data_IF_081078982505
#
_entry.id   IF_081078982505
#
_cell.length_a   1.000
_cell.length_b   1.000
_cell.length_c   1.000
_cell.angle_alpha   90.00
_cell.angle_beta   90.00
_cell.angle_gamma   90.00
#
_symmetry.space_group_name_H-M   'P 1'
#
loop_
_entity.id
_entity.type
_entity.pdbx_description
1 polymer ?
#
# COMPACT_ATOMS: atom_id res chain seq x y z
N UNK A 1 20.94 -51.60 -70.44
CA UNK A 1 20.74 -51.19 -68.95
C UNK A 1 20.87 -49.99 -68.22
N UNK A 2 19.68 -49.43 -68.24
CA UNK A 2 19.24 -47.94 -67.84
C UNK A 2 19.62 -47.90 -66.12
N UNK A 3 19.87 -47.02 -65.58
CA UNK A 3 20.15 -46.24 -64.36
C UNK A 3 19.81 -45.04 -64.03
N UNK A 4 18.99 -44.82 -63.74
CA UNK A 4 17.93 -43.71 -63.59
C UNK A 4 18.99 -42.72 -62.11
N UNK A 5 19.38 -41.94 -62.18
CA UNK A 5 19.79 -40.78 -61.13
C UNK A 5 18.41 -40.14 -60.64
N UNK A 6 18.04 -40.04 -59.29
CA UNK A 6 16.90 -39.18 -58.78
C UNK A 6 17.50 -38.02 -58.02
N UNK A 7 17.27 -37.02 -58.67
CA UNK A 7 17.03 -36.18 -57.70
C UNK A 7 16.98 -36.09 -56.38
N UNK A 8 16.93 -35.58 -55.54
CA UNK A 8 16.88 -35.60 -54.53
C UNK A 8 16.87 -33.62 -53.81
N UNK A 9 15.76 -33.14 -54.26
CA UNK A 9 15.41 -32.07 -53.72
C UNK A 9 15.13 -31.48 -52.14
N UNK A 10 16.61 -30.16 -51.78
CA UNK A 10 16.55 -30.08 -50.51
C UNK A 10 15.61 -29.04 -49.99
N UNK A 11 14.45 -29.26 -49.45
CA UNK A 11 13.35 -28.53 -48.91
C UNK A 11 13.83 -27.98 -47.80
N UNK A 12 13.95 -26.92 -47.76
CA UNK A 12 14.62 -25.98 -46.80
C UNK A 12 13.51 -25.25 -46.29
N UNK A 13 13.24 -26.18 -44.73
CA UNK A 13 12.46 -25.92 -43.80
C UNK A 13 12.17 -24.16 -42.90
N UNK A 14 11.09 -23.59 -42.71
CA UNK A 14 11.62 -22.08 -42.36
C UNK A 14 11.67 -22.20 -40.82
N UNK A 15 13.13 -21.95 -40.32
CA UNK A 15 13.25 -22.08 -38.97
C UNK A 15 12.43 -20.53 -38.43
N UNK A 16 10.71 -21.50 -37.76
CA UNK A 16 10.61 -20.48 -36.76
C UNK A 16 11.23 -20.18 -35.35
N UNK A 17 11.55 -18.62 -35.80
CA UNK A 17 11.86 -18.25 -34.23
C UNK A 17 11.05 -18.25 -33.14
N UNK A 18 10.66 -19.32 -32.55
CA UNK A 18 9.98 -18.59 -31.40
C UNK A 18 10.40 -18.15 -30.48
N UNK A 19 9.76 -16.24 -30.66
CA UNK A 19 10.05 -15.60 -29.35
C UNK A 19 9.38 -16.12 -28.49
N UNK A 20 10.07 -16.38 -27.60
CA UNK A 20 9.08 -16.76 -25.88
C UNK A 20 9.02 -15.23 -25.32
N UNK A 21 7.25 -15.05 -25.69
CA UNK A 21 7.13 -13.82 -24.96
C UNK A 21 7.02 -14.14 -23.10
N UNK A 22 8.62 -13.88 -22.90
CA UNK A 22 8.77 -13.77 -21.53
C UNK A 22 7.19 -12.67 -20.66
N UNK A 23 5.85 -13.70 -20.96
CA UNK A 23 5.22 -13.11 -20.01
C UNK A 23 5.84 -12.69 -18.72
N UNK A 24 5.41 -11.69 -18.19
CA UNK A 24 6.14 -11.54 -16.59
C UNK A 24 5.58 -12.13 -15.83
N UNK A 25 5.62 -13.32 -15.14
CA UNK A 25 5.18 -14.33 -13.89
C UNK A 25 3.87 -13.70 -13.58
N UNK A 26 2.41 -14.02 -14.10
CA UNK A 26 1.55 -12.91 -13.27
C UNK A 26 1.71 -13.39 -11.71
N UNK A 27 2.04 -12.50 -11.04
CA UNK A 27 2.02 -12.91 -9.32
C UNK A 27 0.91 -13.39 -9.08
N UNK A 28 0.73 -14.04 -8.21
CA UNK A 28 -0.14 -15.19 -7.75
C UNK A 28 -1.21 -14.07 -6.76
N UNK A 29 -2.16 -13.12 -7.49
CA UNK A 29 -3.18 -12.48 -7.19
C UNK A 29 -4.17 -13.48 -6.63
N UNK A 30 -3.89 -13.67 -5.18
CA UNK A 30 -4.47 -14.38 -4.95
C UNK A 30 -5.48 -13.48 -3.36
N UNK A 31 -7.51 -13.87 -3.29
CA UNK A 31 -7.72 -13.12 -2.61
C UNK A 31 -7.40 -13.83 -0.93
N UNK A 32 -6.99 -12.39 -0.20
CA UNK A 32 -6.77 -12.36 1.42
C UNK A 32 -7.78 -12.05 2.02
N UNK A 33 -8.72 -12.61 2.26
CA UNK A 33 -10.09 -11.47 2.72
C UNK A 33 -9.84 -12.34 4.32
N UNK A 34 -10.22 -11.37 5.51
CA UNK A 34 -10.38 -11.39 6.63
C UNK A 34 -11.27 -10.18 7.33
N UNK A 35 -12.59 -10.71 8.05
CA UNK A 35 -13.33 -10.09 8.93
C UNK A 35 -13.12 -10.26 10.19
N UNK A 36 -12.66 -9.23 11.34
CA UNK A 36 -12.27 -9.16 12.74
C UNK A 36 -13.39 -8.39 13.61
N UNK A 37 -14.19 -8.67 14.52
CA UNK A 37 -14.94 -7.98 15.19
C UNK A 37 -13.94 -7.71 16.25
N UNK A 38 -14.04 -6.18 16.77
CA UNK A 38 -13.28 -5.65 18.14
C UNK A 38 -14.57 -5.58 18.82
N UNK A 39 -14.61 -6.38 20.13
CA UNK A 39 -15.82 -6.52 20.75
C UNK A 39 -15.08 -5.34 22.10
N UNK A 40 -16.19 -4.74 22.36
CA UNK A 40 -15.84 -3.61 23.29
C UNK A 40 -17.07 -4.14 24.74
N UNK A 41 -16.60 -4.58 25.86
CA UNK A 41 -17.34 -4.78 27.08
C UNK A 41 -18.26 -3.98 27.07
N UNK A 42 -19.70 -4.39 27.55
CA UNK A 42 -21.00 -3.24 27.82
C UNK A 42 -21.64 -2.89 26.80
N UNK A 43 -21.27 -2.81 25.42
CA UNK A 43 -22.00 -2.41 24.65
C UNK A 43 -22.51 -3.56 23.75
N UNK A 44 -24.18 -2.94 23.06
CA UNK A 44 -24.54 -3.29 21.86
C UNK A 44 -24.26 -2.91 20.84
N UNK A 45 -24.19 -1.73 20.93
CA UNK A 45 -23.61 -0.83 19.50
C UNK A 45 -22.58 -2.11 18.66
N UNK A 46 -22.76 -2.03 17.47
CA UNK A 46 -22.06 -2.66 16.16
C UNK A 46 -21.98 -1.54 14.99
N UNK A 47 -20.49 -1.30 14.42
CA UNK A 47 -20.62 -0.91 13.63
C UNK A 47 -19.65 -1.79 12.94
N UNK A 48 -19.38 -1.13 11.09
CA UNK A 48 -18.79 -1.83 10.18
C UNK A 48 -17.73 -0.63 9.47
N UNK A 49 -16.57 -0.89 9.74
CA UNK A 49 -15.40 -0.40 8.49
C UNK A 49 -15.07 -1.51 7.44
N UNK A 50 -14.96 -0.93 6.32
CA UNK A 50 -14.58 -1.85 5.25
C UNK A 50 -13.43 -0.97 4.75
N UNK A 51 -11.90 -2.28 4.52
CA UNK A 51 -11.28 -1.88 3.93
C UNK A 51 -10.67 -2.86 2.60
N UNK A 52 -10.66 -2.28 1.30
CA UNK A 52 -10.29 -2.94 0.34
C UNK A 52 -8.35 -2.21 0.02
N UNK A 53 -7.98 -3.46 -0.56
CA UNK A 53 -6.36 -2.99 -1.06
C UNK A 53 -5.74 -4.18 -1.37
N UNK A 54 -4.42 -4.32 -1.36
CA UNK A 54 -3.53 -5.24 -1.32
C UNK A 54 -3.02 -5.93 -0.65
N UNK A 55 -1.64 -6.31 -0.17
CA UNK A 55 -0.99 -7.44 0.46
C UNK A 55 -0.64 -6.77 2.02
N UNK A 56 -0.81 -5.70 1.74
CA UNK A 56 -0.50 -4.31 2.53
C UNK A 56 -1.73 -4.61 3.80
N UNK A 57 -3.02 -4.22 3.19
CA UNK A 57 -3.88 -4.11 3.86
C UNK A 57 -4.67 -5.61 4.07
N UNK A 58 -4.38 -6.86 3.49
CA UNK A 58 -4.53 -7.74 4.26
C UNK A 58 -4.24 -8.71 5.36
N UNK A 59 -2.40 -7.92 5.42
CA UNK A 59 -1.74 -8.00 6.34
C UNK A 59 -1.12 -9.32 6.00
N UNK A 60 -0.29 -9.73 5.10
CA UNK A 60 0.31 -10.37 4.64
C UNK A 60 1.68 -11.19 5.55
N UNK A 61 1.78 -12.20 5.76
CA UNK A 61 2.54 -12.88 6.79
C UNK A 61 3.53 -14.25 6.03
N UNK A 62 4.48 -13.77 4.66
CA UNK A 62 4.92 -15.09 4.37
C UNK A 62 3.93 -16.26 4.00
N UNK A 63 2.89 -15.93 3.77
CA UNK A 63 2.15 -16.98 2.89
C UNK A 63 0.59 -16.22 2.70
N UNK A 64 -0.22 -16.50 1.42
CA UNK A 64 -1.10 -15.57 1.55
C UNK A 64 -2.45 -16.46 1.91
N UNK A 65 -2.32 -17.75 2.67
CA UNK A 65 -3.04 -18.40 3.62
C UNK A 65 -2.76 -17.84 4.80
N UNK A 66 -2.34 -16.76 5.32
CA UNK A 66 -1.60 -16.28 6.39
C UNK A 66 -1.44 -14.61 6.84
N UNK A 67 -2.69 -14.00 7.38
CA UNK A 67 -2.26 -12.60 7.66
C UNK A 67 -2.35 -12.49 8.90
N UNK A 68 -1.94 -11.11 9.20
CA UNK A 68 -1.66 -10.80 10.58
C UNK A 68 -3.29 -10.15 10.79
N UNK A 69 -3.63 -10.28 12.37
CA UNK A 69 -4.55 -10.30 12.35
C UNK A 69 -5.16 -8.98 13.23
N UNK A 70 -4.25 -8.34 13.25
CA UNK A 70 -3.96 -7.23 13.44
C UNK A 70 -3.36 -5.97 12.24
N UNK A 71 -3.80 -6.02 11.03
CA UNK A 71 -3.38 -5.19 10.13
C UNK A 71 -3.56 -3.80 10.20
N UNK A 72 -3.68 -3.12 9.44
CA UNK A 72 -3.35 -1.41 9.71
C UNK A 72 -5.41 -0.95 9.29
N UNK A 73 -6.29 -1.85 8.99
CA UNK A 73 -7.54 -1.39 9.23
C UNK A 73 -8.06 -2.01 10.22
N UNK A 74 -7.70 -3.50 11.02
CA UNK A 74 -7.75 -3.63 12.35
C UNK A 74 -7.37 -2.56 13.52
N UNK A 75 -6.20 -2.44 13.28
CA UNK A 75 -5.64 -1.69 14.15
C UNK A 75 -6.41 0.11 14.45
N UNK A 76 -6.96 0.60 13.22
CA UNK A 76 -7.79 1.50 12.60
C UNK A 76 -9.04 1.04 13.69
N UNK A 77 -9.86 0.29 13.37
CA UNK A 77 -10.63 -0.30 14.03
C UNK A 77 -10.86 -0.29 15.87
N UNK A 78 -9.62 -0.64 16.01
CA UNK A 78 -9.38 -0.76 17.58
C UNK A 78 -9.39 0.91 17.42
N UNK A 79 -9.35 1.34 17.56
CA UNK A 79 -9.25 3.22 17.74
C UNK A 79 -10.46 3.57 17.88
N UNK A 80 -11.34 2.94 16.62
CA UNK A 80 -12.62 3.05 16.26
C UNK A 80 -13.66 2.87 17.91
N UNK A 81 -13.13 1.46 18.16
CA UNK A 81 -14.02 0.96 19.07
C UNK A 81 -13.75 1.55 20.49
N UNK A 82 -12.59 2.15 20.44
CA UNK A 82 -12.17 2.97 21.81
C UNK A 82 -13.02 4.10 21.57
N UNK A 83 -12.95 4.90 20.63
CA UNK A 83 -13.60 6.33 20.40
C UNK A 83 -15.16 6.13 20.54
N UNK A 84 -15.68 4.91 19.70
CA UNK A 84 -17.11 5.17 19.61
C UNK A 84 -17.80 4.34 21.05
N UNK A 85 -17.06 3.83 21.57
CA UNK A 85 -17.33 2.76 22.33
C UNK A 85 -18.54 1.36 21.93
N UNK A 86 -18.05 1.00 21.00
CA UNK A 86 -19.12 0.12 20.77
C UNK A 86 -18.24 -0.87 19.93
N UNK A 87 -18.69 -2.17 19.34
CA UNK A 87 -18.16 -3.04 18.33
C UNK A 87 -17.75 -2.69 17.49
N UNK A 88 -16.73 -3.10 16.29
CA UNK A 88 -16.32 -2.83 15.22
C UNK A 88 -15.94 -4.12 14.74
N UNK A 89 -16.63 -4.30 13.83
CA UNK A 89 -16.50 -5.05 12.66
C UNK A 89 -15.15 -4.50 11.33
N UNK A 90 -13.98 -5.29 11.22
CA UNK A 90 -13.46 -4.79 10.45
C UNK A 90 -13.24 -6.11 9.40
N UNK A 91 -13.83 -5.57 8.31
CA UNK A 91 -13.80 -6.50 7.08
C UNK A 91 -13.02 -5.93 6.18
N UNK A 92 -11.70 -6.89 5.86
CA UNK A 92 -10.52 -6.70 4.99
C UNK A 92 -11.21 -7.28 3.50
N UNK A 93 -11.34 -6.53 2.49
CA UNK A 93 -11.55 -7.38 1.46
C UNK A 93 -10.64 -6.70 0.36
N UNK A 94 -9.42 -7.96 0.17
CA UNK A 94 -7.93 -7.61 -0.18
C UNK A 94 -7.70 -8.61 -1.08
N UNK A 95 -6.68 -8.32 -2.03
CA UNK A 95 -5.57 -9.52 -3.03
C UNK A 95 -4.22 -8.84 -3.06
N UNK A 96 -3.64 -10.00 -2.67
CA UNK A 96 -2.12 -9.74 -2.31
C UNK A 96 -1.64 -10.00 -3.83
N UNK A 97 -1.05 -9.35 -3.89
CA UNK A 97 -0.23 -8.61 -5.01
C UNK A 97 -0.99 -7.94 -6.34
N UNK A 98 -1.97 -7.39 -5.68
CA UNK A 98 -3.33 -6.74 -6.65
C UNK A 98 -2.17 -5.58 -7.35
N UNK A 99 -2.13 -5.00 -8.02
CA UNK A 99 -2.27 -3.46 -8.94
C UNK A 99 -3.35 -2.74 -8.59
N UNK A 100 -3.21 -1.46 -8.85
CA UNK A 100 -4.22 -0.60 -8.69
C UNK A 100 -5.54 -0.76 -9.42
N UNK A 101 -5.48 -1.29 -10.52
CA UNK A 101 -6.83 -1.42 -11.47
C UNK A 101 -7.52 -3.24 -11.02
N UNK A 102 -6.81 -3.89 -9.98
CA UNK A 102 -6.95 -5.12 -9.58
C UNK A 102 -7.82 -4.83 -8.22
N UNK A 103 -7.09 -4.13 -7.51
CA UNK A 103 -8.07 -3.44 -6.27
C UNK A 103 -9.32 -2.76 -6.87
N UNK A 104 -9.27 -1.80 -7.65
CA UNK A 104 -10.62 -1.31 -8.26
C UNK A 104 -11.16 -2.34 -8.83
N UNK A 105 -11.01 -3.24 -9.66
CA UNK A 105 -12.15 -3.76 -10.33
C UNK A 105 -12.89 -5.23 -9.80
N UNK A 106 -11.34 -5.74 -8.87
CA UNK A 106 -11.77 -6.82 -8.28
C UNK A 106 -12.05 -6.57 -6.76
N UNK A 107 -11.74 -5.92 -6.17
CA UNK A 107 -12.36 -5.49 -4.87
C UNK A 107 -13.19 -4.36 -4.63
N UNK A 108 -13.07 -3.10 -5.02
CA UNK A 108 -13.79 -2.15 -4.27
C UNK A 108 -15.04 -2.21 -5.39
N UNK A 109 -14.98 -2.65 -6.59
CA UNK A 109 -16.40 -2.84 -7.75
C UNK A 109 -16.75 -4.59 -7.57
N UNK A 110 -16.72 -4.99 -7.90
CA UNK A 110 -16.87 -6.40 -7.26
C UNK A 110 -17.18 -6.54 -5.80
N UNK A 111 -16.98 -6.14 -4.97
CA UNK A 111 -17.17 -6.35 -3.81
C UNK A 111 -18.09 -5.34 -2.99
N UNK A 112 -18.33 -4.32 -3.39
CA UNK A 112 -19.22 -3.37 -3.48
C UNK A 112 -19.96 -3.29 -2.00
N UNK A 113 -20.89 -4.59 -2.34
CA UNK A 113 -21.82 -4.73 -1.02
C UNK A 113 -21.44 -5.06 0.43
N UNK A 114 -20.49 -4.97 0.75
CA UNK A 114 -19.79 -4.53 1.59
C UNK A 114 -19.67 -3.01 2.43
N UNK A 115 -19.64 -2.55 1.16
CA UNK A 115 -19.48 -0.82 1.57
C UNK A 115 -20.77 -0.29 1.78
N UNK A 116 -22.09 -0.77 1.14
CA UNK A 116 -23.42 -0.25 1.02
C UNK A 116 -24.14 -0.95 2.36
N UNK A 117 -23.08 -1.63 3.19
CA UNK A 117 -24.56 -2.13 4.15
C UNK A 117 -24.61 -1.05 5.00
N UNK A 118 -25.86 -0.93 5.80
CA UNK A 118 -26.23 -0.10 6.37
C UNK A 118 -25.67 0.40 8.03
N UNK A 119 -24.46 -0.75 8.46
CA UNK A 119 -23.77 -0.83 9.31
C UNK A 119 -22.54 -0.04 9.01
N UNK A 120 -22.54 0.23 7.57
CA UNK A 120 -20.57 0.35 7.52
C UNK A 120 -20.86 2.01 7.95
N UNK A 121 -19.83 2.61 8.71
CA UNK A 121 -19.28 3.91 8.79
C UNK A 121 -17.81 4.53 8.33
N UNK A 122 -16.94 3.58 7.99
CA UNK A 122 -16.15 4.04 7.46
C UNK A 122 -15.39 2.77 6.45
N UNK A 123 -14.82 3.66 4.99
CA UNK A 123 -14.54 3.05 3.79
C UNK A 123 -13.05 2.93 3.55
N UNK A 124 -11.93 2.39 3.58
CA UNK A 124 -10.89 2.96 3.55
C UNK A 124 -10.35 2.10 2.64
N UNK A 125 -9.21 2.29 1.59
CA UNK A 125 -8.38 1.62 1.15
C UNK A 125 -7.08 2.24 0.72
N UNK A 126 -6.23 1.17 0.11
CA UNK A 126 -4.95 1.46 -0.38
C UNK A 126 -4.65 0.59 -1.76
N UNK A 127 -3.67 1.25 -2.71
CA UNK A 127 -3.25 0.20 -3.85
C UNK A 127 -2.19 0.88 -4.44
N UNK A 128 -1.60 0.88 -5.58
CA UNK A 128 -0.46 1.72 -6.43
C UNK A 128 0.83 0.88 -5.85
N UNK A 129 0.85 0.38 -4.67
CA UNK A 129 1.92 -0.29 -4.00
C UNK A 129 2.46 -0.98 -5.02
N UNK A 130 1.85 -2.04 -5.47
CA UNK A 130 2.50 -3.42 -6.70
C UNK A 130 2.96 -2.13 -8.17
N UNK A 131 2.32 -1.53 -8.29
CA UNK A 131 2.18 -0.66 -9.56
C UNK A 131 3.64 -0.07 -9.09
N UNK A 132 4.22 0.04 -8.23
CA UNK A 132 5.45 1.49 -7.85
C UNK A 132 6.56 -0.06 -7.90
N UNK A 133 6.42 -1.44 -7.23
CA UNK A 133 7.31 -2.47 -6.88
C UNK A 133 7.04 -2.86 -8.13
N UNK A 134 6.75 -3.23 -9.06
CA UNK A 134 6.89 -4.02 -10.41
C UNK A 134 7.10 -3.04 -11.43
N UNK A 135 7.28 -1.58 -11.43
CA UNK A 135 7.76 -0.86 -12.44
C UNK A 135 9.00 -0.42 -12.07
N UNK A 136 9.27 -0.43 -10.73
CA UNK A 136 10.94 -0.42 -9.89
C UNK A 136 11.99 -1.94 -10.28
N UNK A 137 11.41 -2.23 -10.12
CA UNK A 137 12.13 -4.66 -10.43
C UNK A 137 12.14 -4.07 -11.97
N UNK A 138 11.77 -3.79 -12.70
CA UNK A 138 11.75 -4.07 -13.89
C UNK A 138 12.57 -2.89 -14.33
N UNK A 139 12.76 -1.84 -13.99
CA UNK A 139 14.19 -0.22 -13.99
C UNK A 139 15.12 -1.23 -13.40
N UNK A 140 15.13 -1.88 -12.61
CA UNK A 140 16.38 -2.00 -11.78
C UNK A 140 17.49 -3.12 -12.68
N UNK A 141 16.23 -4.13 -13.45
CA UNK A 141 16.98 -5.28 -14.39
C UNK A 141 17.19 -4.84 -15.78
N UNK A 142 17.13 -3.11 -15.74
CA UNK A 142 17.42 -3.30 -17.11
C UNK A 142 18.78 -2.94 -17.68
N UNK A 143 19.08 -2.98 -19.03
CA UNK A 143 20.71 -2.84 -19.24
C UNK A 143 21.05 -2.23 -20.74
N UNK A 144 21.86 -1.79 -21.20
CA UNK A 144 21.76 -0.70 -22.38
C UNK A 144 21.43 0.64 -22.07
N UNK A 145 20.72 1.14 -22.79
CA UNK A 145 19.44 2.77 -22.60
C UNK A 145 18.39 2.40 -21.54
N UNK A 146 18.92 3.49 -20.78
CA UNK A 146 17.38 3.19 -19.85
C UNK A 146 16.39 3.85 -20.25
N UNK A 147 15.24 3.36 -19.42
CA UNK A 147 13.81 3.48 -20.42
C UNK A 147 13.00 3.61 -19.20
N UNK A 148 12.19 4.69 -18.86
CA UNK A 148 11.81 5.29 -18.17
C UNK A 148 10.28 4.97 -18.21
N UNK A 149 9.62 4.58 -19.39
CA UNK A 149 8.69 4.38 -19.63
C UNK A 149 7.30 3.76 -18.66
N UNK A 150 8.03 2.20 -17.81
CA UNK A 150 7.75 2.25 -17.40
C UNK A 150 7.25 2.64 -16.00
N UNK A 151 8.20 2.86 -15.53
CA UNK A 151 8.05 4.34 -13.91
C UNK A 151 6.80 5.29 -14.23
N UNK A 152 6.25 5.53 -15.51
CA UNK A 152 5.33 6.92 -15.89
C UNK A 152 4.28 6.05 -16.20
N UNK A 153 4.16 4.56 -16.90
CA UNK A 153 3.27 3.85 -16.73
C UNK A 153 2.22 3.72 -15.49
N UNK A 154 2.95 2.81 -14.38
CA UNK A 154 3.00 3.11 -13.00
C UNK A 154 2.24 4.05 -12.38
N UNK A 155 3.04 5.79 -12.49
CA UNK A 155 2.27 7.09 -11.84
C UNK A 155 0.83 6.94 -12.85
N UNK A 156 0.71 6.36 -13.78
CA UNK A 156 -0.91 6.88 -14.88
C UNK A 156 -1.81 6.07 -14.43
N UNK A 157 -0.89 4.69 -14.16
CA UNK A 157 -1.92 3.76 -13.87
C UNK A 157 -2.64 4.07 -11.93
N UNK A 158 -1.79 4.20 -11.41
CA UNK A 158 -2.16 4.72 -10.14
C UNK A 158 -3.00 5.80 -9.85
N UNK A 159 -2.71 7.08 -10.60
CA UNK A 159 -3.30 8.44 -10.58
C UNK A 159 -5.00 7.98 -11.44
N UNK A 160 -5.01 7.20 -12.52
CA UNK A 160 -6.37 6.73 -13.54
C UNK A 160 -7.23 6.00 -12.04
N UNK A 161 -6.86 4.63 -11.46
CA UNK A 161 -7.10 3.99 -10.63
C UNK A 161 -7.68 4.86 -9.17
N UNK A 162 -6.90 5.52 -8.87
CA UNK A 162 -6.90 5.86 -7.65
C UNK A 162 -8.64 6.61 -7.74
N UNK A 163 -8.09 7.97 -8.74
CA UNK A 163 -9.54 8.81 -9.31
C UNK A 163 -11.01 8.27 -9.45
N UNK A 164 -10.42 6.85 -10.18
CA UNK A 164 -11.71 6.30 -10.36
C UNK A 164 -12.56 5.18 -9.26
N UNK A 165 -11.30 4.87 -8.40
CA UNK A 165 -11.97 4.32 -7.26
C UNK A 165 -12.67 5.30 -5.65
N UNK A 166 -12.42 6.67 -6.03
CA UNK A 166 -13.05 7.74 -5.29
C UNK A 166 -14.03 7.95 -5.71
N UNK A 167 -14.65 7.96 -6.74
CA UNK A 167 -15.53 8.25 -7.82
C UNK A 167 -16.53 7.21 -7.16
N UNK A 168 -16.15 5.82 -7.57
CA UNK A 168 -17.06 4.93 -7.33
C UNK A 168 -17.69 4.50 -5.94
N UNK A 169 -16.26 4.78 -5.18
CA UNK A 169 -16.94 4.65 -3.53
C UNK A 169 -17.90 5.66 -3.11
N UNK A 170 -17.62 7.19 -3.52
CA UNK A 170 -18.82 8.11 -3.44
C UNK A 170 -20.07 8.06 -4.12
N UNK A 171 -19.81 7.25 -5.39
CA UNK A 171 -21.69 7.14 -5.58
C UNK A 171 -22.12 5.25 -5.28
N UNK A 172 -21.24 4.90 -4.65
CA UNK A 172 -21.74 3.65 -3.90
C UNK A 172 -22.00 3.45 -2.27
N UNK A 173 -21.31 3.79 -1.78
CA UNK A 173 -20.94 3.76 -0.17
C UNK A 173 -22.47 4.05 0.60
N UNK A 174 -22.55 3.60 0.94
CA UNK A 174 -23.82 3.91 2.23
C UNK A 174 -23.74 5.27 2.64
N UNK A 175 -25.08 5.74 2.71
CA UNK A 175 -25.13 7.55 3.35
C UNK A 175 -25.15 7.75 4.81
N UNK A 176 -24.78 6.60 5.48
CA UNK A 176 -24.55 6.68 6.78
C UNK A 176 -22.55 6.46 7.04
N UNK A 177 -21.94 6.11 5.64
CA UNK A 177 -20.61 6.24 5.85
C UNK A 177 -20.00 8.01 6.03
N UNK A 178 -19.08 8.03 7.55
CA UNK A 178 -18.67 8.91 7.90
C UNK A 178 -16.82 9.09 7.71
N UNK A 179 -16.58 8.73 7.29
CA UNK A 179 -15.31 8.57 7.10
C UNK A 179 -14.86 7.91 5.65
N UNK A 180 -14.41 9.09 4.67
CA UNK A 180 -13.47 7.67 3.19
C UNK A 180 -12.62 8.15 3.31
N UNK A 181 -11.30 7.54 3.20
CA UNK A 181 -9.87 7.60 3.73
C UNK A 181 -9.25 6.19 2.70
N UNK A 182 -8.19 6.96 1.92
CA UNK A 182 -7.26 6.37 1.51
C UNK A 182 -5.95 6.25 2.24
N UNK A 183 -4.75 5.46 1.88
CA UNK A 183 -3.34 4.97 2.61
C UNK A 183 -2.79 5.21 1.27
N UNK A 184 -1.35 5.95 1.50
CA UNK A 184 -0.48 6.46 0.35
C UNK A 184 0.70 5.20 0.59
N UNK A 185 1.69 5.14 0.01
CA UNK A 185 2.66 4.07 -0.50
C UNK A 185 3.58 4.43 0.22
N UNK A 186 4.62 3.71 1.41
CA UNK A 186 5.82 3.86 1.59
C UNK A 186 6.89 3.63 0.74
N UNK A 187 7.89 3.32 0.93
CA UNK A 187 9.74 3.10 -0.09
C UNK A 187 10.10 1.98 0.99
N UNK A 188 10.04 0.95 0.63
CA UNK A 188 10.87 -0.31 1.99
C UNK A 188 12.45 -0.70 1.10
N UNK A 189 12.29 -0.24 -0.18
CA UNK A 189 13.85 -0.84 -0.38
C UNK A 189 14.66 0.86 -0.25
N UNK A 190 14.41 1.55 0.48
CA UNK A 190 14.74 3.20 -0.36
C UNK A 190 16.51 3.18 -0.23
N UNK A 191 17.04 2.83 1.19
CA UNK A 191 18.69 2.36 1.40
C UNK A 191 19.47 1.56 0.13
N UNK A 192 18.19 0.47 0.10
CA UNK A 192 19.23 -0.73 -1.04
C UNK A 192 18.80 -0.42 -2.32
N UNK A 193 17.98 0.70 -2.49
CA UNK A 193 17.80 1.22 -4.32
C UNK A 193 19.08 2.29 -4.16
N UNK A 194 20.02 2.53 -3.36
CA UNK A 194 20.95 3.92 -3.30
C UNK A 194 22.56 3.26 -3.88
N UNK A 195 21.87 2.61 -5.52
CA UNK A 195 22.79 1.77 -6.01
C UNK A 195 22.66 2.15 -7.59
N UNK A 196 23.65 2.33 -8.08
CA UNK A 196 23.83 2.26 -9.94
C UNK A 196 23.40 1.68 -10.54
N UNK A 197 22.29 2.05 -11.22
CA UNK A 197 21.64 0.75 -12.55
C UNK A 197 22.61 0.30 -13.68
N UNK A 198 22.24 -0.62 -14.13
CA UNK A 198 23.10 -1.32 -15.57
C UNK A 198 22.86 -0.80 -16.98
N UNK A 199 21.82 0.21 -16.40
CA UNK A 199 21.54 1.10 -17.75
C UNK A 199 21.60 2.19 -17.61
N UNK A 200 21.84 2.91 -18.79
CA UNK A 200 22.30 4.30 -19.22
C UNK A 200 21.72 5.55 -19.35
N UNK A 201 21.39 6.22 -18.64
CA UNK A 201 20.69 7.36 -19.76
C UNK A 201 20.84 7.89 -20.77
N UNK A 202 20.04 8.02 -21.85
CA UNK A 202 20.09 8.20 -23.21
C UNK A 202 20.79 9.42 -23.38
N UNK A 203 20.38 10.63 -22.41
CA UNK A 203 20.87 12.60 -22.42
C UNK A 203 22.96 11.92 -22.28
N UNK A 204 23.11 11.78 -21.28
CA UNK A 204 24.29 11.79 -20.37
C UNK A 204 25.01 10.81 -20.56
N UNK A 205 24.91 9.56 -20.78
CA UNK A 205 25.62 8.06 -20.85
C UNK A 205 26.04 7.69 -19.71
N UNK A 206 25.54 8.61 -18.52
CA UNK A 206 25.90 7.97 -17.53
C UNK A 206 25.14 6.51 -17.17
N UNK A 207 25.25 5.57 -16.23
CA UNK A 207 24.60 5.50 -14.75
C UNK A 207 23.32 6.12 -14.14
N UNK A 208 22.86 5.35 -13.63
CA UNK A 208 21.50 6.15 -13.18
C UNK A 208 21.39 5.90 -11.54
N UNK A 209 21.41 6.66 -10.67
CA UNK A 209 21.04 6.02 -9.37
C UNK A 209 19.69 5.61 -9.59
N UNK A 210 19.20 4.32 -8.92
CA UNK A 210 18.00 3.53 -8.93
C UNK A 210 16.45 4.35 -7.82
N UNK A 211 17.07 4.29 -6.69
CA UNK A 211 16.74 5.42 -6.02
C UNK A 211 16.41 7.08 -6.24
N UNK A 212 17.15 7.79 -7.17
CA UNK A 212 16.89 9.03 -7.73
C UNK A 212 16.08 9.22 -9.22
N UNK A 213 15.28 7.69 -9.41
CA UNK A 213 14.49 7.53 -10.55
C UNK A 213 13.21 7.03 -10.14
N UNK A 214 13.55 6.16 -8.58
CA UNK A 214 12.38 5.59 -8.42
C UNK A 214 11.11 6.26 -7.49
N UNK A 215 12.21 7.16 -6.52
CA UNK A 215 11.64 7.99 -5.26
C UNK A 215 11.02 8.92 -6.14
N UNK A 216 10.83 9.94 -7.26
CA UNK A 216 10.49 10.82 -7.85
C UNK A 216 8.71 10.12 -8.47
N UNK A 217 8.89 9.01 -9.10
CA UNK A 217 7.34 8.18 -9.72
C UNK A 217 6.86 8.26 -8.46
N UNK A 218 7.36 7.47 -7.02
CA UNK A 218 6.64 7.08 -5.94
C UNK A 218 5.95 8.36 -5.05
N UNK A 219 6.85 9.12 -5.18
CA UNK A 219 6.32 10.93 -4.61
C UNK A 219 4.76 11.67 -5.41
N UNK A 220 5.12 11.09 -6.73
CA UNK A 220 4.32 11.70 -7.83
C UNK A 220 2.82 11.29 -7.37
N UNK A 221 2.78 9.59 -7.13
CA UNK A 221 1.39 8.55 -7.01
C UNK A 221 1.46 9.04 -5.81
N UNK A 222 2.14 9.03 -5.02
CA UNK A 222 1.37 9.36 -3.79
C UNK A 222 1.05 11.53 -3.19
N UNK A 223 1.45 12.00 -3.83
CA UNK A 223 0.77 13.57 -4.41
C UNK A 223 -0.88 12.95 -5.14
N UNK A 224 -0.54 12.71 -5.80
CA UNK A 224 -1.90 12.61 -6.51
C UNK A 224 -3.07 11.53 -5.73
N UNK A 225 -2.61 10.57 -4.70
CA UNK A 225 -3.31 9.90 -3.98
C UNK A 225 -4.05 10.63 -2.99
N UNK A 226 -3.61 11.90 -2.23
CA UNK A 226 -3.75 12.77 -1.51
C UNK A 226 -4.40 13.60 -1.98
N UNK A 227 -3.81 14.48 -3.35
CA UNK A 227 -4.80 15.51 -3.94
C UNK A 227 -6.27 14.84 -4.03
N UNK A 228 -6.62 14.21 -4.93
CA UNK A 228 -7.67 13.14 -5.53
C UNK A 228 -8.75 12.89 -3.92
N UNK A 229 -7.59 12.92 -2.84
CA UNK A 229 -8.57 12.72 -1.38
C UNK A 229 -9.45 13.97 -1.43
N UNK A 230 -8.64 15.02 -1.66
CA UNK A 230 -9.03 16.37 -1.29
C UNK A 230 -9.46 16.93 -1.93
N UNK A 231 -9.53 16.32 -3.24
CA UNK A 231 -10.66 17.19 -4.45
C UNK A 231 -12.30 16.49 -4.21
N UNK A 232 -12.48 15.14 -4.13
CA UNK A 232 -13.27 14.19 -3.62
C UNK A 232 -13.80 13.85 -2.40
N UNK A 233 -13.46 14.34 -1.12
CA UNK A 233 -13.89 14.58 0.34
C UNK A 233 -13.38 13.23 0.68
N UNK A 234 -12.44 12.62 0.56
CA UNK A 234 -11.60 11.93 0.95
C UNK A 234 -10.81 12.11 1.87
N UNK A 235 -10.26 11.66 3.14
CA UNK A 235 -9.16 11.86 3.89
C UNK A 235 -7.54 11.17 3.28
N UNK A 236 -6.60 11.58 3.34
CA UNK A 236 -4.99 10.68 3.17
C UNK A 236 -4.73 10.55 4.22
N UNK A 237 -4.53 9.05 4.58
CA UNK A 237 -3.59 8.57 5.50
C UNK A 237 -1.95 8.75 4.87
N UNK A 238 -1.27 10.04 5.49
CA UNK A 238 0.33 9.60 4.92
C UNK A 238 0.99 8.79 5.50
N UNK A 239 1.33 7.53 4.73
CA UNK A 239 1.76 6.44 5.31
C UNK A 239 3.47 6.21 5.17
N UNK A 240 3.80 7.41 3.92
CA UNK A 240 4.68 7.23 3.37
C UNK A 240 5.95 8.49 4.39
N UNK A 241 5.32 9.11 5.15
CA UNK A 241 5.89 10.68 5.30
C UNK A 241 6.07 9.96 7.53
N UNK A 242 4.81 8.72 7.90
CA UNK A 242 4.85 8.22 9.10
C UNK A 242 6.05 6.90 8.78
N UNK A 243 6.60 6.45 8.20
CA UNK A 243 7.74 5.29 7.63
C UNK A 243 9.22 5.97 7.13
N UNK A 244 9.15 7.05 6.74
CA UNK A 244 10.46 7.99 5.72
C UNK A 244 11.26 8.95 6.73
N UNK A 245 9.72 9.41 7.48
CA UNK A 245 9.96 10.35 8.97
C UNK A 245 10.64 9.31 9.75
N UNK A 246 11.12 10.89 10.67
CA UNK A 246 11.58 10.70 12.15
C UNK A 246 10.99 9.70 13.09
N UNK A 247 11.54 8.95 13.58
CA UNK A 247 11.22 7.96 14.88
C UNK A 247 10.80 8.40 16.53
N UNK A 248 11.13 9.27 16.52
CA UNK A 248 11.34 10.31 17.43
C UNK A 248 10.30 11.55 18.14
N UNK A 249 10.09 11.81 18.35
CA UNK A 249 8.74 13.19 19.59
C UNK A 249 9.61 14.14 19.94
N UNK A 250 10.49 14.98 18.56
CA UNK A 250 11.07 16.06 19.09
C UNK A 250 11.10 17.58 19.40
N UNK A 251 9.29 17.12 19.35
CA UNK A 251 8.48 18.61 19.98
C UNK A 251 7.86 18.57 21.04
N UNK A 252 7.93 17.26 21.32
CA UNK A 252 7.13 16.71 22.75
C UNK A 252 5.61 16.61 22.58
N UNK A 253 4.84 16.61 21.53
CA UNK A 253 3.85 16.87 21.54
C UNK A 253 3.01 15.70 21.20
N UNK A 254 3.83 14.39 21.58
CA UNK A 254 3.15 13.39 21.62
C UNK A 254 3.27 11.99 20.50
N UNK A 255 3.48 13.05 19.21
CA UNK A 255 3.56 12.17 17.77
C UNK A 255 4.99 12.39 17.41
N UNK A 256 5.16 11.21 16.86
CA UNK A 256 6.50 10.64 15.92
C UNK A 256 6.95 12.09 14.71
N UNK A 257 7.96 12.33 14.73
CA UNK A 257 8.06 13.90 13.69
C UNK A 257 8.22 13.06 12.31
N UNK A 258 7.32 13.51 11.36
CA UNK A 258 6.58 12.83 10.76
C UNK A 258 5.70 14.70 9.48
N UNK A 259 6.08 15.49 9.82
CA UNK A 259 5.32 16.31 9.15
C UNK A 259 5.53 17.29 8.60
N UNK A 260 7.47 17.05 8.20
CA UNK A 260 8.42 17.81 7.14
C UNK A 260 7.84 17.19 6.16
N UNK A 261 7.68 15.56 6.05
CA UNK A 261 7.52 14.98 4.84
C UNK A 261 5.86 14.56 4.97
N UNK A 262 4.87 14.94 5.48
CA UNK A 262 3.66 15.21 4.87
C UNK A 262 2.98 16.02 3.91
N UNK A 263 1.86 15.31 3.33
CA UNK A 263 1.94 15.73 1.80
C UNK A 263 0.89 17.11 2.59
N UNK A 264 1.55 18.29 2.12
CA UNK A 264 0.17 19.80 2.57
C UNK A 264 -1.10 19.50 1.91
N UNK A 265 -2.12 20.14 1.62
CA UNK A 265 -3.42 20.43 1.42
C UNK A 265 -2.99 21.96 0.51
N UNK A 266 -3.18 21.64 -0.78
CA UNK A 266 -3.06 22.77 -1.86
C UNK A 266 -1.78 23.08 -2.64
N UNK A 267 -0.64 21.79 -1.87
CA UNK A 267 0.96 22.41 -2.39
C UNK A 267 0.48 21.50 -3.88
N UNK A 268 1.65 22.63 -4.59
CA UNK A 268 2.03 21.96 -6.22
C UNK A 268 2.09 20.74 -6.01
N UNK A 269 2.21 19.84 -7.46
CA UNK A 269 2.81 18.53 -7.39
C UNK A 269 4.52 18.83 -7.26
N UNK A 270 4.87 20.12 -8.04
CA UNK A 270 6.06 20.03 -8.44
C UNK A 270 6.82 20.77 -6.95
N UNK A 271 6.16 21.43 -6.09
CA UNK A 271 6.60 21.96 -4.63
C UNK A 271 6.69 20.17 -3.74
N UNK A 272 5.88 19.73 -3.86
CA UNK A 272 5.78 18.30 -3.24
C UNK A 272 7.08 17.53 -3.77
N UNK A 273 7.17 17.43 -5.00
CA UNK A 273 8.42 16.67 -5.68
C UNK A 273 9.79 16.98 -5.25
N UNK A 274 9.90 18.44 -5.14
CA UNK A 274 11.40 19.70 -4.66
C UNK A 274 11.55 19.49 -3.13
N UNK A 275 10.23 19.16 -1.93
CA UNK A 275 10.78 18.97 -1.04
C UNK A 275 10.89 17.65 -0.76
N UNK A 276 10.47 16.62 -1.56
CA UNK A 276 10.64 15.15 -0.91
C UNK A 276 11.83 14.71 -1.49
N UNK A 277 12.10 15.18 -3.29
CA UNK A 277 13.20 14.43 -3.58
C UNK A 277 14.54 15.17 -3.29
N UNK A 278 14.39 16.46 -3.12
CA UNK A 278 15.56 17.34 -2.90
C UNK A 278 15.77 17.71 -1.35
N UNK A 279 15.03 18.43 -0.95
CA UNK A 279 15.33 19.50 0.12
C UNK A 279 15.05 18.79 1.83
N UNK A 280 14.48 17.76 1.60
CA UNK A 280 13.98 16.68 2.73
C UNK A 280 14.97 15.64 2.28
N UNK A 281 15.42 15.06 1.10
CA UNK A 281 15.89 13.53 0.50
C UNK A 281 17.16 13.16 1.81
N UNK A 282 17.54 14.03 2.42
CA UNK A 282 18.72 13.70 3.23
C UNK A 282 18.05 13.13 4.72
N UNK A 283 17.04 13.69 4.87
CA UNK A 283 16.18 13.06 5.69
C UNK A 283 15.31 12.01 5.95
N UNK A 284 15.03 11.67 5.15
CA UNK A 284 14.19 10.35 4.74
C UNK A 284 14.78 9.11 5.20
N UNK A 285 14.44 8.14 6.08
CA UNK A 285 14.99 7.19 6.31
C UNK A 285 14.37 5.59 5.28
N UNK A 286 15.43 4.67 5.88
CA UNK A 286 14.86 3.18 5.29
C UNK A 286 13.57 2.68 6.19
N UNK A 287 12.53 2.41 5.82
CA UNK A 287 12.07 1.43 6.73
C UNK A 287 12.09 0.17 7.09
N UNK A 288 12.83 0.21 5.95
CA UNK A 288 13.71 -1.81 6.16
C UNK A 288 14.93 -1.45 7.68
N UNK A 289 15.17 -0.57 8.26
CA UNK A 289 16.02 0.31 8.89
C UNK A 289 15.57 -0.06 10.66
N UNK A 290 16.28 -0.86 11.21
CA UNK A 290 15.35 -0.84 12.51
C UNK A 290 16.24 0.33 13.66
N UNK A 291 15.23 1.17 13.83
CA UNK A 291 15.37 2.56 14.55
C UNK A 291 15.73 2.02 16.28
N UNK A 292 17.14 1.66 16.37
CA UNK A 292 17.57 2.21 17.62
C UNK A 292 17.89 3.62 18.74
N UNK A 293 16.35 4.06 18.74
CA UNK A 293 16.44 5.78 19.63
C UNK A 293 17.10 5.29 20.92
N UNK A 294 17.95 6.33 22.00
CA UNK A 294 18.11 5.64 23.14
C UNK A 294 17.03 5.25 24.07
N UNK A 295 15.88 5.15 23.27
CA UNK A 295 14.44 5.01 24.00
C UNK A 295 13.39 3.94 23.57
N UNK A 296 13.56 3.81 22.29
CA UNK A 296 12.46 2.57 21.31
C UNK A 296 13.52 1.94 19.92
N UNK A 297 13.38 0.68 19.82
CA UNK A 297 13.33 -0.26 19.03
C UNK A 297 12.30 0.37 17.80
N UNK A 298 12.26 0.26 16.69
CA UNK A 298 11.27 0.58 15.50
C UNK A 298 11.70 -0.76 14.52
N UNK A 299 10.86 -1.44 14.24
CA UNK A 299 10.68 -2.19 12.90
C UNK A 299 9.84 -2.44 11.96
N UNK A 300 9.41 -1.51 11.09
CA UNK A 300 8.08 -1.60 10.43
C UNK A 300 7.94 -2.63 9.02
N UNK A 301 9.44 -2.77 8.59
CA UNK A 301 9.38 -3.83 7.85
C UNK A 301 9.80 -5.49 8.29
N UNK A 302 9.15 -6.17 7.45
CA UNK A 302 9.41 -7.74 7.73
C UNK A 302 10.19 -7.93 7.06
N UNK A 303 11.07 -9.63 7.00
CA UNK A 303 12.07 -9.97 5.98
C UNK A 303 12.04 -10.14 5.17
N UNK A 304 11.09 -9.72 4.31
CA UNK A 304 10.74 -9.99 2.58
C UNK A 304 10.82 -8.50 2.18
N UNK A 305 11.39 -7.73 2.92
CA UNK A 305 11.66 -5.99 2.42
C UNK A 305 10.67 -5.69 2.06
N UNK A 306 9.09 -5.88 2.27
CA UNK A 306 7.90 -5.13 1.55
C UNK A 306 7.04 -5.14 2.59
N UNK A 307 6.74 -5.92 3.52
CA UNK A 307 5.32 -6.08 4.33
C UNK A 307 5.61 -5.66 5.59
N UNK A 308 4.62 -4.88 6.09
CA UNK A 308 4.24 -4.27 7.59
C UNK A 308 4.91 -5.58 8.19
N UNK A 309 5.53 -4.80 9.49
CA UNK A 309 5.82 -5.37 10.74
C UNK A 309 4.05 -6.09 11.22
N UNK A 310 3.63 -6.94 12.51
CA UNK A 310 2.63 -6.72 13.15
C UNK A 310 3.26 -7.60 14.52
N UNK A 311 1.59 -7.24 15.15
CA UNK A 311 1.58 -7.74 16.85
C UNK A 311 0.24 -8.56 16.34
N UNK A 312 -0.07 -9.66 17.44
CA UNK A 312 -1.29 -10.10 18.09
C UNK A 312 -1.41 -11.23 17.05
N UNK A 313 -0.25 -11.96 16.40
CA UNK A 313 -0.17 -12.93 15.69
C UNK A 313 -1.21 -12.95 14.67
N UNK A 314 -1.57 -14.36 13.50
CA UNK A 314 -1.83 -14.23 12.56
C UNK A 314 -3.16 -15.10 12.17
N UNK A 315 -4.08 -14.63 11.82
CA UNK A 315 -4.92 -15.38 11.55
C UNK A 315 -4.97 -16.47 9.82
N UNK A 316 -6.10 -17.88 9.81
CA UNK A 316 -6.30 -18.31 8.06
C UNK A 316 -6.50 -16.86 7.46
N UNK A 317 -6.27 -16.52 6.26
CA UNK A 317 -7.36 -15.75 5.47
C UNK A 317 -8.00 -17.06 4.56
N UNK A 318 -9.48 -15.96 4.42
CA UNK A 318 -10.08 -16.93 3.76
C UNK A 318 -9.28 -16.83 2.22
N UNK A 319 -9.92 -17.38 1.24
CA UNK A 319 -9.72 -17.46 -0.53
C UNK A 319 -10.73 -16.91 -0.96
N UNK A 320 -11.83 -17.37 -0.33
CA UNK A 320 -12.90 -17.15 -1.11
C UNK A 320 -14.49 -16.63 -0.31
N UNK A 321 -14.13 -16.55 0.77
CA UNK A 321 -15.44 -15.85 1.59
C UNK A 321 -14.79 -14.86 2.94
N UNK A 322 -13.71 -15.12 3.43
CA UNK A 322 -12.83 -14.61 4.27
C UNK A 322 -12.68 -15.24 5.46
N UNK A 323 -11.76 -15.30 6.32
CA UNK A 323 -12.11 -16.10 7.38
C UNK A 323 -12.61 -14.96 8.37
N UNK A 324 -13.53 -14.97 9.51
CA UNK A 324 -13.99 -14.48 10.58
C UNK A 324 -13.66 -14.60 11.93
N UNK A 325 -13.16 -13.75 12.63
CA UNK A 325 -12.81 -13.69 13.87
C UNK A 325 -13.48 -12.47 14.87
N UNK A 326 -13.15 -12.91 16.00
CA UNK A 326 -13.60 -11.70 17.36
C UNK A 326 -12.37 -11.92 18.61
N UNK A 327 -12.15 -10.63 18.78
CA UNK A 327 -11.54 -10.34 19.95
C UNK A 327 -11.76 -9.14 21.08
N UNK A 328 -11.49 -9.45 22.34
CA UNK A 328 -11.60 -8.38 22.99
C UNK A 328 -10.82 -7.17 22.59
N UNK A 329 -11.54 -5.66 22.58
CA UNK A 329 -10.60 -4.50 22.43
C UNK A 329 -9.10 -4.63 23.24
N UNK A 330 -7.84 -4.41 22.29
CA UNK A 330 -6.76 -4.49 23.44
C UNK A 330 -6.26 -3.07 24.05
N UNK A 331 -6.82 -2.33 23.48
CA UNK A 331 -6.62 -0.65 23.35
C UNK A 331 -8.15 -0.39 24.17
N UNK A 332 -7.92 -0.11 25.26
CA UNK A 332 -8.99 0.76 26.81
C UNK A 332 -9.19 2.12 26.58
N UNK A 333 -8.22 2.59 26.04
CA UNK A 333 -7.84 4.13 26.67
C UNK A 333 -7.43 4.69 25.51
N UNK A 334 -7.73 5.63 24.00
CA UNK A 334 -6.84 6.10 23.28
C UNK A 334 -8.04 7.39 23.74
N UNK A 335 -6.53 8.11 24.27
CA UNK A 335 -7.40 9.63 24.49
C UNK A 335 -6.86 10.62 23.45
N UNK A 336 -7.50 11.11 23.22
CA UNK A 336 -7.02 12.17 22.10
C UNK A 336 -6.38 12.12 21.27
N UNK A 337 -6.34 10.86 20.48
CA UNK A 337 -5.15 10.89 19.22
C UNK A 337 -3.68 10.51 19.23
N UNK A 338 -3.35 10.47 20.24
CA UNK A 338 -1.99 10.44 20.72
C UNK A 338 -1.82 9.30 20.14
N UNK A 339 -0.70 8.96 19.53
CA UNK A 339 -0.05 7.64 19.15
C UNK A 339 0.87 7.11 20.77
N UNK A 340 0.54 5.92 21.16
CA UNK A 340 1.10 5.13 21.92
C UNK A 340 2.40 5.07 21.83
N UNK A 341 3.61 5.72 22.23
CA UNK A 341 5.08 5.39 22.40
C UNK A 341 5.34 4.18 21.39
N UNK A 342 4.17 3.22 21.33
CA UNK A 342 4.84 1.76 20.96
C UNK A 342 4.33 1.48 19.70
N UNK A 343 4.13 2.14 18.81
CA UNK A 343 3.86 2.15 17.47
C UNK A 343 5.61 1.30 16.42
N UNK A 344 5.71 0.85 17.44
CA UNK A 344 7.37 -0.44 16.99
C UNK A 344 6.90 -0.90 15.89
N UNK A 345 5.79 -1.20 15.39
CA UNK A 345 5.29 -1.78 14.28
C UNK A 345 4.72 -1.55 13.19
N UNK A 346 4.88 -2.04 11.85
CA UNK A 346 4.78 -1.33 10.50
C UNK A 346 2.89 -1.02 10.89
N UNK A 347 2.26 -2.36 10.80
CA UNK A 347 0.87 -1.97 11.26
C UNK A 347 0.17 -1.24 12.03
N UNK A 348 0.89 -1.19 12.60
CA UNK A 348 0.40 -0.08 13.86
C UNK A 348 0.63 1.17 13.98
N UNK A 349 1.34 1.41 13.37
CA UNK A 349 2.38 2.61 12.64
C UNK A 349 1.02 3.50 11.91
N UNK A 350 0.65 2.35 10.74
CA UNK A 350 -0.03 2.53 9.37
C UNK A 350 -1.54 2.87 10.06
N UNK A 351 -1.88 1.89 10.84
CA UNK A 351 -3.26 2.00 11.57
C UNK A 351 -3.84 3.28 12.44
N UNK A 352 -2.46 3.73 13.02
CA UNK A 352 -2.27 4.86 13.95
C UNK A 352 -2.51 6.01 12.82
N UNK A 353 -1.67 6.05 11.63
CA UNK A 353 -2.37 7.15 10.59
C UNK A 353 -3.45 7.25 9.79
N UNK A 354 -4.01 6.22 9.99
CA UNK A 354 -5.60 6.29 10.01
C UNK A 354 -6.64 6.62 10.65
N UNK A 355 -6.58 6.41 11.93
CA UNK A 355 -7.16 6.65 13.13
C UNK A 355 -7.04 8.13 13.67
N UNK A 356 -5.78 8.79 13.13
CA UNK A 356 -5.97 10.15 13.12
C UNK A 356 -7.47 10.98 12.46
N UNK A 357 -7.38 10.40 11.53
CA UNK A 357 -8.89 10.81 10.76
C UNK A 357 -10.44 10.60 11.71
N UNK A 358 -10.64 9.29 12.02
CA UNK A 358 -11.54 8.66 12.54
C UNK A 358 -12.55 9.96 13.48
N UNK A 359 -14.00 9.80 13.21
CA UNK A 359 -14.76 10.89 13.48
C UNK A 359 -15.01 10.79 15.25
N UNK A 360 -15.53 11.60 15.67
CA UNK A 360 -15.81 11.73 17.18
C UNK A 360 -16.78 10.83 17.27
N UNK A 361 -17.89 10.56 16.45
CA UNK A 361 -19.14 9.97 16.26
C UNK A 361 -19.47 9.16 15.14
N UNK A 362 -20.02 8.05 15.37
CA UNK A 362 -20.05 6.56 14.44
C UNK A 362 -21.14 7.20 13.08
#
# INVERSE_FOLDING_TARGET
MQTRFRNAACRALPVAVLMALCAPAAANTLNQNVSWTIDRPGTTAKYRMVAYGDSIYAGYNGSISNAARYSAPTVNGEYLAARWNADIETIRRTKSGAVARDVFENKIVAERSYMQAASTRVVTFEMCGNDGLQARTAFKSQTGTCNYAGLEAAVNACKTYVARSMDYINANAHPNTRLKIISNVYYPGYAADNVQSSCRDAGTGQTVNLRDRFLPALSRMNYWMCEYARQKGFQCADSFAQYMGADYDSNGDGRIDAEALRWVPGESEASYLQRITVSLRGTLRDANTKFVSAQSSYDYIQSDDVHPTYTGGTVSAGLWGGTTGTGAARYSSFSNGRSPIWNQFGHERMGWALSVYNPATP
#
